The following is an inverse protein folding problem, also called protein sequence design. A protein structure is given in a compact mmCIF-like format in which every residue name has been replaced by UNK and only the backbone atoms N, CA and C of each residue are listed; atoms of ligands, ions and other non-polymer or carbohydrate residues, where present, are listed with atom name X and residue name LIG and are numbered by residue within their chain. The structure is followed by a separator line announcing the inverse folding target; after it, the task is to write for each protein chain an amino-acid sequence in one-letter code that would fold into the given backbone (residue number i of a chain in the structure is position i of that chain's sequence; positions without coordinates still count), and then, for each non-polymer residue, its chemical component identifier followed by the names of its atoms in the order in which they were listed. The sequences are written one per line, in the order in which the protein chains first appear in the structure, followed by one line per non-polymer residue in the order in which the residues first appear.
data_IF_485554647362
#
_entry.id   IF_485554647362
#
_cell.length_a   1.000
_cell.length_b   1.000
_cell.length_c   1.000
_cell.angle_alpha   90.00
_cell.angle_beta   90.00
_cell.angle_gamma   90.00
#
_symmetry.space_group_name_H-M   'P 1'
#
loop_
_entity.id
_entity.type
_entity.pdbx_description
1 polymer ?
#
# COMPACT_ATOMS: atom_id res chain seq x y z
N UNK A 1 11.29 65.86 26.77
CA UNK A 1 10.10 65.16 26.60
C UNK A 1 10.96 63.76 25.79
N UNK A 2 11.74 62.87 26.06
CA UNK A 2 10.68 61.61 25.88
C UNK A 2 10.80 61.02 24.43
N UNK A 3 11.19 59.79 24.39
CA UNK A 3 10.66 58.82 23.55
C UNK A 3 12.09 58.07 22.26
N UNK A 4 12.32 56.98 22.13
CA UNK A 4 12.50 55.96 23.08
C UNK A 4 14.34 55.32 22.27
N UNK A 5 14.58 54.84 23.50
CA UNK A 5 15.68 53.65 23.01
C UNK A 5 15.56 52.90 23.05
N UNK A 6 14.97 52.44 21.66
CA UNK A 6 14.95 50.54 21.12
C UNK A 6 15.65 50.06 21.39
N UNK A 7 15.59 48.95 22.29
CA UNK A 7 16.23 47.91 23.25
C UNK A 7 16.24 46.95 21.98
N UNK A 8 17.09 46.17 21.05
CA UNK A 8 17.25 45.25 20.53
C UNK A 8 17.44 44.00 21.75
N UNK A 9 16.71 43.11 21.86
CA UNK A 9 16.61 42.05 22.26
C UNK A 9 17.11 41.15 21.78
N UNK A 10 18.62 40.41 21.29
CA UNK A 10 19.05 39.39 20.67
C UNK A 10 18.23 37.76 21.32
N UNK A 11 17.43 37.23 20.95
CA UNK A 11 16.34 36.23 21.03
C UNK A 11 17.87 35.10 20.57
N UNK A 12 18.34 34.08 21.37
CA UNK A 12 19.04 32.84 20.76
C UNK A 12 17.96 32.12 20.23
N UNK A 13 18.04 32.34 18.91
CA UNK A 13 16.99 30.99 18.41
C UNK A 13 18.00 29.86 18.67
N UNK A 14 18.21 28.85 19.30
CA UNK A 14 18.28 27.34 19.50
C UNK A 14 17.04 26.38 18.97
N UNK A 15 17.44 26.24 17.75
CA UNK A 15 16.73 24.66 17.17
C UNK A 15 16.51 24.04 17.77
N UNK A 16 15.96 23.59 18.91
CA UNK A 16 15.44 22.30 19.19
C UNK A 16 15.06 21.72 18.38
N UNK A 17 15.47 20.49 18.10
CA UNK A 17 15.41 19.62 16.99
C UNK A 17 14.14 18.72 17.35
N UNK A 18 12.47 19.02 17.11
CA UNK A 18 11.71 18.89 17.41
C UNK A 18 11.91 16.53 17.57
N UNK A 19 11.63 16.06 18.74
CA UNK A 19 11.88 14.76 18.94
C UNK A 19 10.68 14.39 18.48
N UNK A 20 10.96 13.24 17.50
CA UNK A 20 10.88 12.37 16.55
C UNK A 20 9.46 11.66 17.17
N UNK A 21 8.01 11.66 16.65
CA UNK A 21 6.87 10.57 17.22
C UNK A 21 6.56 9.92 16.10
N UNK A 22 6.70 8.09 16.47
CA UNK A 22 6.63 7.42 15.73
C UNK A 22 6.23 6.38 16.82
N UNK A 23 5.19 5.38 16.19
CA UNK A 23 4.49 4.04 17.38
C UNK A 23 5.19 3.01 17.59
N UNK A 24 6.20 3.01 16.88
CA UNK A 24 6.88 2.13 17.38
C UNK A 24 8.48 2.47 18.09
N UNK A 25 8.66 3.84 17.39
CA UNK A 25 9.34 4.75 18.13
C UNK A 25 9.01 4.88 19.50
N UNK A 26 7.45 5.40 19.98
CA UNK A 26 6.99 5.05 21.31
C UNK A 26 6.65 3.93 22.28
N UNK A 27 6.68 2.99 21.42
CA UNK A 27 7.09 1.76 21.91
C UNK A 27 8.84 1.18 22.68
N UNK A 28 9.49 1.74 21.54
CA UNK A 28 10.66 1.70 22.34
C UNK A 28 11.25 2.53 23.19
N UNK A 29 10.58 4.09 23.07
CA UNK A 29 11.00 4.79 23.99
C UNK A 29 10.14 4.72 25.55
N UNK A 30 9.21 4.24 25.21
CA UNK A 30 8.68 3.89 26.55
C UNK A 30 9.38 2.96 26.94
N UNK A 31 9.63 1.49 26.39
CA UNK A 31 10.79 0.61 26.95
C UNK A 31 11.49 1.27 27.26
N UNK A 32 12.61 1.62 26.78
CA UNK A 32 13.64 3.10 27.35
C UNK A 32 13.61 3.65 28.14
N UNK A 33 12.40 4.48 28.27
CA UNK A 33 11.98 5.87 29.01
C UNK A 33 11.35 4.79 30.58
N UNK A 34 11.45 3.64 30.62
CA UNK A 34 11.56 2.92 32.28
C UNK A 34 12.97 2.80 32.61
N UNK A 35 14.09 3.46 32.16
CA UNK A 35 15.30 3.94 32.90
C UNK A 35 15.01 5.32 32.11
N UNK A 36 15.23 6.45 33.42
CA UNK A 36 15.30 7.62 33.22
C UNK A 36 16.49 8.27 32.48
N UNK A 37 16.32 9.20 31.57
CA UNK A 37 16.93 10.06 30.81
C UNK A 37 17.42 9.92 29.66
N UNK A 38 17.28 11.25 28.72
CA UNK A 38 18.15 12.18 27.71
C UNK A 38 18.92 10.72 26.38
N UNK A 39 18.08 9.95 26.34
CA UNK A 39 18.36 8.80 25.24
C UNK A 39 17.82 9.98 24.07
N UNK A 40 17.32 10.69 23.61
CA UNK A 40 16.57 11.35 22.43
C UNK A 40 17.54 11.34 21.31
N UNK A 41 18.82 11.38 21.58
CA UNK A 41 19.89 12.04 20.28
C UNK A 41 20.82 10.89 19.49
N UNK A 42 20.19 9.64 19.18
CA UNK A 42 20.78 9.26 18.81
C UNK A 42 19.70 7.75 17.97
N UNK A 43 18.06 8.02 18.15
CA UNK A 43 17.31 7.23 17.50
C UNK A 43 16.94 8.06 16.02
N UNK A 44 16.71 7.32 14.76
CA UNK A 44 16.89 8.50 13.60
C UNK A 44 15.99 7.48 12.95
N UNK A 45 14.60 8.35 12.83
CA UNK A 45 13.55 7.95 11.10
C UNK A 45 14.08 8.60 10.17
N UNK A 46 14.24 7.58 9.25
CA UNK A 46 14.86 7.80 7.30
C UNK A 46 14.17 7.23 7.14
N UNK A 47 13.96 7.35 5.54
CA UNK A 47 12.98 6.35 4.65
C UNK A 47 12.16 5.56 4.85
N UNK A 48 11.05 5.66 5.49
CA UNK A 48 9.91 5.56 6.43
C UNK A 48 10.47 4.60 7.74
N UNK A 49 11.90 4.54 7.90
CA UNK A 49 12.42 3.19 8.87
C UNK A 49 13.08 3.85 10.09
N UNK A 50 13.26 2.99 11.18
CA UNK A 50 13.93 3.21 12.44
C UNK A 50 15.19 2.94 12.42
N UNK A 51 16.20 3.63 12.75
CA UNK A 51 17.58 3.35 13.24
C UNK A 51 18.27 3.50 14.29
N UNK A 52 18.64 2.98 14.92
CA UNK A 52 19.48 2.23 16.23
C UNK A 52 20.88 2.15 15.94
N UNK A 53 21.49 2.59 16.62
CA UNK A 53 22.78 1.91 17.28
C UNK A 53 23.01 0.88 18.19
N UNK A 54 24.36 -0.07 17.71
CA UNK A 54 24.30 -0.96 18.92
C UNK A 54 24.04 -0.55 20.31
N UNK A 55 24.45 0.51 20.86
CA UNK A 55 24.14 0.75 21.97
C UNK A 55 23.13 1.05 22.60
N UNK A 56 22.26 1.73 21.64
CA UNK A 56 21.11 2.07 22.39
C UNK A 56 19.87 0.78 22.12
N UNK A 57 20.56 -0.49 21.05
CA UNK A 57 19.49 -1.48 21.89
C UNK A 57 19.95 -1.92 22.44
N UNK A 58 21.50 -2.26 23.11
CA UNK A 58 21.58 -2.65 24.23
C UNK A 58 20.71 -2.00 25.09
N UNK A 59 20.67 -0.48 24.90
CA UNK A 59 19.70 -0.23 26.22
C UNK A 59 18.42 -0.63 26.11
N UNK A 60 17.91 -0.35 25.01
CA UNK A 60 16.47 -0.87 24.53
C UNK A 60 16.17 -2.28 25.33
N UNK A 61 16.84 -3.08 25.19
CA UNK A 61 16.34 -4.96 25.69
C UNK A 61 17.68 -4.80 27.21
N UNK A 62 17.97 -3.99 27.21
CA UNK A 62 18.70 -3.84 28.97
C UNK A 62 19.94 -4.93 28.77
N UNK A 63 20.61 -5.31 27.80
CA UNK A 63 21.50 -5.98 27.44
C UNK A 63 23.22 -5.51 27.49
N UNK A 64 24.39 -6.12 27.53
CA UNK A 64 25.39 -5.23 27.05
C UNK A 64 25.75 -4.92 25.91
N UNK A 65 26.31 -4.21 25.22
CA UNK A 65 26.99 -3.67 24.03
C UNK A 65 27.67 -5.18 23.24
N UNK A 66 28.46 -5.90 24.09
CA UNK A 66 29.30 -7.39 23.15
C UNK A 66 28.09 -8.37 22.75
N UNK A 67 26.85 -8.23 23.75
CA UNK A 67 25.85 -8.73 23.90
C UNK A 67 25.16 -9.06 22.31
N UNK A 68 24.66 -7.64 22.04
CA UNK A 68 24.06 -7.33 21.19
C UNK A 68 25.14 -7.51 19.44
N UNK A 69 26.41 -7.45 19.93
CA UNK A 69 27.43 -7.71 18.57
C UNK A 69 27.54 -9.02 18.38
N UNK A 70 27.34 -10.05 19.41
CA UNK A 70 27.16 -11.19 19.12
C UNK A 70 26.09 -11.88 18.52
N UNK A 71 25.00 -10.94 18.91
CA UNK A 71 23.37 -11.88 18.09
C UNK A 71 23.44 -11.30 16.92
N UNK A 72 23.77 -9.89 16.26
CA UNK A 72 24.02 -9.44 15.07
C UNK A 72 24.73 -10.69 14.47
N UNK A 73 25.84 -11.05 15.07
CA UNK A 73 27.05 -12.11 14.08
C UNK A 73 26.24 -13.22 13.90
N UNK A 74 25.56 -13.64 14.79
CA UNK A 74 25.31 -15.06 14.22
C UNK A 74 24.13 -14.97 13.53
N UNK A 75 22.87 -13.39 13.64
CA UNK A 75 21.88 -12.97 12.49
C UNK A 75 22.71 -13.45 10.94
N UNK A 76 23.45 -12.72 10.89
CA UNK A 76 24.21 -12.77 9.78
C UNK A 76 25.28 -14.10 9.31
N UNK A 77 25.61 -14.81 10.28
CA UNK A 77 26.13 -16.07 9.71
C UNK A 77 25.24 -17.10 9.90
N UNK A 78 24.02 -17.20 10.08
CA UNK A 78 22.61 -17.61 9.65
C UNK A 78 22.20 -17.59 8.47
N UNK A 79 22.31 -16.38 7.91
CA UNK A 79 21.53 -15.71 6.75
C UNK A 79 20.16 -15.49 7.36
N UNK A 80 19.93 -15.22 8.33
CA UNK A 80 18.68 -14.76 8.47
C UNK A 80 18.04 -13.06 7.96
N UNK A 81 19.37 -12.48 7.88
CA UNK A 81 19.34 -10.66 7.39
C UNK A 81 20.71 -10.83 6.60
N UNK A 82 21.13 -10.50 5.45
CA UNK A 82 22.16 -9.47 5.09
C UNK A 82 22.90 -8.18 5.26
N UNK A 83 23.92 -7.84 5.67
CA UNK A 83 24.40 -7.03 6.40
C UNK A 83 24.51 -5.58 5.47
N UNK A 84 24.36 -5.54 4.33
CA UNK A 84 24.33 -4.55 3.26
C UNK A 84 22.70 -3.84 3.17
N UNK A 85 21.91 -4.86 3.31
CA UNK A 85 20.25 -4.41 3.47
C UNK A 85 19.89 -3.54 4.56
N UNK A 86 20.31 -3.95 5.92
CA UNK A 86 20.01 -3.25 7.41
C UNK A 86 20.83 -2.47 8.19
N UNK A 87 21.94 -2.04 7.89
CA UNK A 87 22.99 -1.46 7.96
C UNK A 87 23.62 -0.07 7.10
N UNK A 88 22.95 0.96 7.86
CA UNK A 88 23.61 1.99 7.41
C UNK A 88 24.55 3.09 8.53
N UNK A 89 25.30 3.81 7.67
CA UNK A 89 26.52 4.55 8.21
C UNK A 89 26.23 6.05 8.39
N UNK A 90 26.09 6.51 9.45
CA UNK A 90 26.04 7.84 10.03
C UNK A 90 27.10 8.15 10.69
N UNK A 91 27.51 9.74 10.01
CA UNK A 91 28.44 10.45 10.74
C UNK A 91 27.65 11.35 12.09
N UNK A 92 28.52 10.63 13.44
CA UNK A 92 27.97 11.49 15.00
C UNK A 92 29.32 11.93 15.49
N UNK A 93 29.01 13.43 15.81
CA UNK A 93 29.73 14.11 16.25
C UNK A 93 29.62 13.67 18.33
N UNK A 94 31.24 13.24 18.39
CA UNK A 94 31.23 12.68 19.36
C UNK A 94 31.39 14.08 20.65
N UNK A 95 31.45 13.68 22.14
CA UNK A 95 31.89 14.70 23.31
C UNK A 95 32.67 15.49 23.06
N UNK A 96 34.10 14.61 21.79
CA UNK A 96 35.22 15.86 21.85
C UNK A 96 35.59 16.36 20.72
N UNK A 97 34.61 16.96 19.72
CA UNK A 97 34.43 17.49 18.46
C UNK A 97 34.70 16.39 17.73
N UNK A 98 35.24 15.47 17.74
CA UNK A 98 35.57 14.44 16.09
C UNK A 98 34.28 14.07 15.28
N UNK A 99 34.33 13.71 14.54
CA UNK A 99 33.01 12.89 13.48
C UNK A 99 33.52 11.53 14.02
N UNK A 100 32.41 10.59 13.90
CA UNK A 100 33.13 9.01 13.76
C UNK A 100 31.94 8.55 13.06
N UNK A 101 32.13 8.13 11.68
CA UNK A 101 31.42 6.52 11.59
C UNK A 101 30.51 5.68 12.11
N UNK A 102 29.52 5.91 12.56
CA UNK A 102 29.02 4.78 13.73
C UNK A 102 27.99 3.89 12.36
N UNK A 103 27.54 2.60 12.50
CA UNK A 103 26.27 1.58 12.32
C UNK A 103 25.60 1.82 13.17
N UNK A 104 24.69 1.98 12.26
CA UNK A 104 22.85 1.93 12.85
C UNK A 104 22.42 1.06 11.47
N UNK A 105 21.05 0.09 12.37
CA UNK A 105 20.81 -1.01 12.21
C UNK A 105 19.04 -0.22 12.12
N UNK A 106 18.77 -1.30 10.96
CA UNK A 106 17.28 -0.84 10.65
C UNK A 106 16.17 -1.50 11.60
N UNK A 107 15.10 -1.44 11.58
CA UNK A 107 13.89 -1.99 12.10
C UNK A 107 13.91 -3.55 12.18
N UNK A 108 14.02 -3.99 10.94
CA UNK A 108 14.39 -5.66 10.84
C UNK A 108 15.62 -6.52 12.12
N UNK A 109 16.78 -5.50 11.62
CA UNK A 109 18.11 -6.23 12.26
C UNK A 109 17.68 -5.99 13.90
N UNK A 110 16.99 -4.75 14.36
CA UNK A 110 16.45 -4.34 15.64
C UNK A 110 15.52 -5.54 16.27
N UNK A 111 14.59 -6.09 15.55
CA UNK A 111 13.32 -7.13 15.93
C UNK A 111 14.02 -8.36 15.59
N UNK A 112 14.99 -8.39 15.27
CA UNK A 112 15.51 -9.73 14.79
C UNK A 112 16.42 -10.45 16.07
N UNK A 113 17.17 -9.04 16.30
CA UNK A 113 18.05 -9.14 18.05
C UNK A 113 16.92 -9.46 19.20
N UNK A 114 16.02 -8.73 19.32
CA UNK A 114 15.04 -8.72 20.26
C UNK A 114 14.51 -9.71 20.20
N UNK A 115 14.37 -10.60 19.29
CA UNK A 115 14.02 -12.53 19.19
C UNK A 115 14.74 -13.43 20.23
N UNK A 116 16.05 -13.16 19.76
CA UNK A 116 17.27 -14.26 20.34
C UNK A 116 17.60 -12.92 21.76
N UNK A 117 17.22 -12.36 22.71
CA UNK A 117 17.62 -12.11 23.73
C UNK A 117 16.53 -12.35 24.94
N UNK A 118 17.16 -13.23 25.48
CA UNK A 118 16.39 -13.71 26.35
C UNK A 118 16.37 -13.08 28.02
N UNK A 119 15.41 -12.23 28.30
CA UNK A 119 15.12 -11.21 29.30
C UNK A 119 13.64 -10.82 29.26
N UNK A 120 13.35 -10.11 30.07
CA UNK A 120 12.24 -9.55 30.77
C UNK A 120 11.34 -8.72 29.61
N UNK A 121 12.23 -7.56 29.30
CA UNK A 121 11.95 -6.45 28.43
C UNK A 121 12.05 -6.91 26.75
N UNK A 122 13.09 -7.85 26.54
CA UNK A 122 12.58 -8.75 25.13
C UNK A 122 11.33 -9.68 25.40
N UNK A 123 10.88 -9.94 26.12
CA UNK A 123 9.95 -11.08 26.64
C UNK A 123 8.79 -10.04 25.91
N UNK A 124 8.47 -8.44 26.79
CA UNK A 124 7.40 -7.48 26.80
C UNK A 124 7.78 -7.40 25.16
N UNK A 125 8.94 -7.24 24.43
CA UNK A 125 8.90 -6.86 23.09
C UNK A 125 8.01 -8.21 22.01
N UNK A 126 8.39 -9.44 22.85
CA UNK A 126 7.87 -10.89 21.92
C UNK A 126 6.48 -10.56 21.78
N UNK A 127 5.88 -10.29 22.96
CA UNK A 127 4.63 -10.06 23.31
C UNK A 127 3.78 -9.28 22.87
N UNK A 128 4.40 -7.70 22.39
CA UNK A 128 4.20 -6.56 21.45
C UNK A 128 3.83 -7.46 20.45
N UNK A 129 5.28 -7.70 19.61
CA UNK A 129 5.64 -7.93 17.95
C UNK A 129 4.37 -9.31 18.14
N UNK A 130 4.41 -10.23 18.64
CA UNK A 130 3.53 -11.46 17.97
C UNK A 130 1.65 -10.84 18.57
N UNK A 131 1.52 -9.98 19.02
CA UNK A 131 0.12 -9.87 19.01
C UNK A 131 0.16 -8.47 18.00
N UNK A 132 1.20 -8.10 17.31
CA UNK A 132 0.85 -7.65 15.64
C UNK A 132 0.91 -9.12 14.64
N UNK A 133 1.73 -9.62 14.46
CA UNK A 133 1.90 -11.18 13.62
C UNK A 133 0.17 -11.83 14.20
N UNK A 134 -0.24 -12.23 15.07
CA UNK A 134 -1.37 -12.24 15.22
C UNK A 134 -2.75 -11.73 14.68
N UNK A 135 -3.02 -10.26 15.05
CA UNK A 135 -3.66 -9.78 14.49
C UNK A 135 -4.05 -9.43 12.77
N UNK A 136 -2.32 -9.04 12.34
CA UNK A 136 -2.28 -9.40 10.88
C UNK A 136 -3.14 -10.55 10.46
N UNK A 137 -2.20 -11.69 11.24
CA UNK A 137 -2.60 -13.18 11.05
C UNK A 137 -4.29 -13.49 10.67
N UNK A 138 -4.75 -12.80 11.50
CA UNK A 138 -6.55 -13.44 11.92
C UNK A 138 -7.08 -12.12 10.94
N UNK A 139 -6.85 -10.78 11.15
CA UNK A 139 -7.75 -10.09 10.37
C UNK A 139 -7.22 -9.68 9.13
N UNK A 140 -6.27 -9.72 8.47
CA UNK A 140 -5.48 -9.23 7.17
C UNK A 140 -4.71 -8.02 7.40
N UNK A 141 -4.84 -7.47 8.65
CA UNK A 141 -4.44 -6.10 8.45
C UNK A 141 -4.04 -6.04 10.19
N UNK A 142 -2.98 -5.13 10.20
CA UNK A 142 -2.61 -4.16 11.27
C UNK A 142 -2.34 -2.79 11.49
N UNK A 143 -3.18 -1.72 12.78
CA UNK A 143 -3.02 -0.16 11.72
C UNK A 143 -2.73 0.00 13.89
N UNK A 144 -2.27 1.25 13.50
CA UNK A 144 -1.94 2.25 14.47
C UNK A 144 -2.52 3.60 14.06
N UNK A 145 -3.72 3.14 14.76
CA UNK A 145 -5.35 3.93 14.55
C UNK A 145 -4.98 5.44 14.92
N UNK A 146 -4.59 5.81 16.43
CA UNK A 146 -4.00 6.67 16.95
C UNK A 146 -3.08 7.54 16.42
N UNK A 147 -1.74 6.79 15.74
CA UNK A 147 -0.81 7.67 15.40
C UNK A 147 -1.46 8.39 13.82
N UNK A 148 -1.73 7.47 12.99
CA UNK A 148 -2.73 7.82 12.13
C UNK A 148 -3.72 9.40 12.38
N UNK A 149 -4.58 8.63 12.94
CA UNK A 149 -5.44 10.53 13.38
C UNK A 149 -4.49 11.69 13.96
N UNK A 150 -3.88 11.49 14.47
CA UNK A 150 -3.12 12.63 15.50
C UNK A 150 -2.27 13.39 14.95
N UNK A 151 -1.44 12.64 13.59
CA UNK A 151 -0.37 13.32 12.96
C UNK A 151 0.79 12.75 13.46
N UNK A 152 1.86 12.69 12.73
CA UNK A 152 3.13 11.82 13.32
C UNK A 152 4.26 12.67 12.40
N UNK A 153 5.13 11.73 11.93
CA UNK A 153 6.28 11.52 11.02
C UNK A 153 5.79 10.97 10.11
N UNK A 154 4.29 10.56 9.74
CA UNK A 154 4.05 10.01 8.85
C UNK A 154 4.06 11.05 7.44
N UNK A 155 4.25 10.61 6.62
CA UNK A 155 4.13 11.80 5.12
C UNK A 155 3.06 11.44 4.54
N UNK A 156 2.23 13.48 4.11
CA UNK A 156 0.52 12.79 3.73
C UNK A 156 1.19 11.98 2.27
N UNK A 157 1.94 11.66 1.70
CA UNK A 157 2.41 10.93 0.68
C UNK A 157 1.99 9.08 1.61
N UNK A 158 2.42 9.17 2.19
CA UNK A 158 1.82 7.33 3.20
C UNK A 158 0.47 7.15 3.35
N UNK A 159 -0.11 8.75 3.95
CA UNK A 159 -1.29 8.65 4.07
C UNK A 159 -2.13 8.16 3.13
N UNK A 160 -1.87 9.06 1.82
CA UNK A 160 -2.83 8.89 0.10
C UNK A 160 -2.37 7.31 -0.30
N UNK A 161 -1.00 7.24 0.41
CA UNK A 161 -0.83 5.49 -0.39
C UNK A 161 -1.60 4.52 0.52
N UNK A 162 -1.80 4.78 1.53
CA UNK A 162 -2.44 3.77 2.39
C UNK A 162 -4.52 4.32 1.77
N UNK A 163 -4.84 5.09 1.38
CA UNK A 163 -6.09 5.45 1.10
C UNK A 163 -6.28 5.15 -0.60
N UNK A 164 -5.22 5.28 -0.98
CA UNK A 164 -5.25 4.31 -2.17
C UNK A 164 -5.20 3.06 -2.28
N UNK A 165 -5.14 2.18 -1.06
CA UNK A 165 -5.02 0.89 -1.38
C UNK A 165 -6.11 0.25 -0.99
N UNK A 166 -7.20 1.30 0.29
CA UNK A 166 -8.04 1.19 1.04
C UNK A 166 -9.14 1.44 -1.13
N UNK A 167 -9.02 2.19 -1.36
CA UNK A 167 -9.89 2.40 -2.32
C UNK A 167 -10.14 1.22 -3.37
N UNK A 168 -8.49 0.80 -3.71
CA UNK A 168 -8.21 -0.53 -4.62
C UNK A 168 -8.50 -1.86 -4.19
N UNK A 169 -8.68 -1.82 -2.56
CA UNK A 169 -9.62 -2.95 -2.28
C UNK A 169 -11.09 -3.15 -2.28
N UNK A 170 -11.54 -1.50 -1.68
CA UNK A 170 -12.73 -1.15 -2.55
C UNK A 170 -13.52 -1.75 -3.84
N UNK A 171 -12.45 -1.90 -4.68
CA UNK A 171 -12.65 -1.40 -6.56
C UNK A 171 -11.94 -2.83 -6.78
N UNK A 172 -12.36 -3.49 -6.11
CA UNK A 172 -12.12 -5.44 -6.62
C UNK A 172 -13.97 -5.65 -7.12
N UNK A 173 -13.78 -5.09 -8.08
CA UNK A 173 -15.01 -5.42 -9.33
C UNK A 173 -15.63 -5.73 -8.33
N UNK A 174 -15.76 -7.34 -7.32
CA UNK A 174 -16.48 -8.17 -6.89
C UNK A 174 -17.11 -7.17 -5.59
N UNK A 175 -16.25 -6.66 -4.81
CA UNK A 175 -16.38 -6.27 -3.61
C UNK A 175 -17.68 -5.06 -3.60
N UNK A 176 -16.95 -4.01 -4.99
CA UNK A 176 -17.71 -2.32 -5.80
C UNK A 176 -19.44 -3.58 -5.85
N UNK A 177 -19.45 -4.15 -6.65
CA UNK A 177 -20.74 -4.91 -7.42
C UNK A 177 -21.31 -5.28 -5.93
N UNK A 178 -20.64 -6.35 -5.41
CA UNK A 178 -21.56 -6.60 -3.77
C UNK A 178 -22.50 -5.37 -3.52
N UNK A 179 -21.66 -4.31 -3.15
CA UNK A 179 -21.91 -3.63 -2.79
C UNK A 179 -23.06 -3.06 -2.69
N UNK A 180 -22.88 -2.29 -4.17
CA UNK A 180 -24.20 -1.68 -5.04
C UNK A 180 -25.12 -2.73 -4.70
N UNK A 181 -25.02 -4.00 -5.08
CA UNK A 181 -26.34 -5.27 -4.63
C UNK A 181 -26.75 -4.88 -3.04
N UNK A 182 -25.67 -5.27 -2.22
CA UNK A 182 -26.15 -5.12 -1.12
C UNK A 182 -27.59 -3.86 -0.75
N UNK A 183 -26.85 -2.61 -1.25
CA UNK A 183 -28.05 -1.57 -0.97
C UNK A 183 -28.99 -1.26 -1.82
N UNK A 184 -29.03 -1.70 -3.37
CA UNK A 184 -30.22 -2.07 -4.06
C UNK A 184 -30.68 -2.47 -3.69
N UNK A 185 -30.17 -3.90 -2.71
CA UNK A 185 -31.52 -4.74 -2.01
C UNK A 185 -31.93 -4.41 -1.28
N UNK A 186 -31.79 -3.43 -0.39
CA UNK A 186 -32.93 -2.46 0.70
C UNK A 186 -33.41 -1.77 -0.28
N UNK A 187 -34.01 -1.80 -1.38
CA UNK A 187 -34.85 -1.13 -2.25
C UNK A 187 -36.46 -1.60 -1.30
N UNK A 188 -37.73 -1.29 -1.34
CA UNK A 188 -38.77 -1.32 -0.76
C UNK A 188 -39.46 -2.55 -1.77
N UNK A 189 -39.68 -2.45 -3.39
CA UNK A 189 -39.56 -3.48 -4.58
C UNK A 189 -38.82 -4.30 -4.43
N UNK A 190 -37.65 -4.63 -3.94
CA UNK A 190 -36.58 -5.44 -4.86
C UNK A 190 -36.86 -6.51 -4.61
N UNK A 191 -36.46 -7.18 -6.27
CA UNK A 191 -36.74 -8.40 -6.87
C UNK A 191 -35.55 -9.07 -6.95
N UNK A 192 -35.19 -9.65 -6.84
CA UNK A 192 -33.97 -10.52 -8.10
C UNK A 192 -33.78 -10.89 -8.61
N UNK A 193 -35.13 -11.14 -9.58
CA UNK A 193 -35.37 -12.39 -10.46
C UNK A 193 -36.12 -10.86 -11.59
N UNK A 194 -36.58 -10.09 -11.35
CA UNK A 194 -36.62 -8.93 -12.03
C UNK A 194 -35.94 -8.34 -13.09
N UNK A 195 -36.48 -8.40 -14.43
CA UNK A 195 -36.17 -7.68 -15.57
C UNK A 195 -34.98 -6.24 -15.46
N UNK A 196 -35.96 -5.42 -14.16
CA UNK A 196 -35.31 -4.18 -13.84
C UNK A 196 -34.04 -4.37 -12.57
N UNK A 197 -33.92 -5.61 -12.33
CA UNK A 197 -32.48 -5.90 -11.43
C UNK A 197 -31.32 -5.79 -12.17
N UNK A 198 -31.52 -7.12 -12.96
CA UNK A 198 -30.57 -7.63 -14.40
C UNK A 198 -29.76 -6.01 -14.60
N UNK A 199 -31.44 -5.51 -15.67
CA UNK A 199 -30.98 -4.15 -16.38
C UNK A 199 -30.51 -2.86 -15.63
N UNK A 200 -30.42 -2.97 -13.84
CA UNK A 200 -29.98 -1.69 -13.34
C UNK A 200 -28.10 -2.29 -13.08
N UNK A 201 -28.16 -3.84 -12.88
CA UNK A 201 -26.74 -3.79 -12.54
C UNK A 201 -25.50 -3.51 -13.55
N UNK A 202 -26.41 -4.34 -15.00
CA UNK A 202 -25.63 -3.58 -16.59
C UNK A 202 -25.10 -2.71 -16.69
N UNK A 203 -26.52 -1.81 -16.38
CA UNK A 203 -26.54 -0.34 -16.19
C UNK A 203 -25.18 0.46 -15.52
N UNK A 204 -24.78 -0.02 -14.21
CA UNK A 204 -24.14 1.05 -13.36
C UNK A 204 -22.48 0.61 -14.13
N UNK A 205 -22.40 -0.61 -14.34
CA UNK A 205 -21.00 -0.80 -14.78
C UNK A 205 -21.03 -0.14 -16.33
N UNK A 206 -21.45 -0.23 -17.04
CA UNK A 206 -21.25 0.70 -18.22
C UNK A 206 -21.65 2.13 -17.95
N UNK A 207 -22.24 2.60 -17.22
CA UNK A 207 -22.72 4.08 -16.96
C UNK A 207 -21.25 4.77 -16.20
N UNK A 208 -20.48 4.21 -15.30
CA UNK A 208 -19.11 4.08 -14.58
C UNK A 208 -18.29 4.04 -15.12
N UNK A 209 -18.15 3.40 -16.28
CA UNK A 209 -17.14 3.23 -17.26
C UNK A 209 -17.13 4.41 -18.45
N UNK A 210 -18.53 4.82 -18.73
CA UNK A 210 -18.39 5.20 -19.62
C UNK A 210 -18.32 7.39 -18.91
N UNK A 211 -18.96 7.23 -18.13
CA UNK A 211 -18.72 8.74 -17.18
C UNK A 211 -16.91 8.87 -16.93
N UNK A 212 -16.11 7.64 -16.94
CA UNK A 212 -14.61 7.77 -17.07
C UNK A 212 -13.99 7.86 -18.34
N UNK A 213 -14.12 7.56 -19.57
CA UNK A 213 -13.55 7.57 -20.49
C UNK A 213 -14.54 6.68 -22.25
N UNK A 214 -15.82 7.40 -22.09
CA UNK A 214 -16.95 7.27 -22.63
C UNK A 214 -16.87 6.23 -23.76
N UNK A 215 -16.76 4.90 -22.97
CA UNK A 215 -17.03 3.78 -23.63
C UNK A 215 -17.75 2.72 -22.78
N UNK A 216 -18.55 1.96 -23.04
CA UNK A 216 -19.01 0.47 -21.99
C UNK A 216 -17.48 0.16 -21.57
N UNK A 217 -18.01 -1.17 -20.58
CA UNK A 217 -16.77 -2.07 -20.58
C UNK A 217 -16.62 -2.52 -21.29
N UNK A 218 -17.70 -3.29 -22.15
CA UNK A 218 -17.08 -3.91 -23.32
C UNK A 218 -16.66 -3.17 -24.57
N UNK A 219 -17.22 -2.41 -24.54
CA UNK A 219 -16.19 -1.19 -25.63
C UNK A 219 -14.83 -1.40 -25.08
N UNK A 220 -14.23 -0.65 -23.88
CA UNK A 220 -13.01 -1.02 -23.68
C UNK A 220 -11.96 -1.53 -23.85
N UNK A 221 -12.96 -2.93 -23.59
CA UNK A 221 -12.07 -3.73 -23.78
C UNK A 221 -12.07 -4.60 -25.36
N UNK A 222 -12.44 -4.25 -25.92
CA UNK A 222 -12.52 -4.64 -27.34
C UNK A 222 -11.77 -3.56 -28.25
N UNK A 223 -11.77 -2.30 -27.69
CA UNK A 223 -10.54 -1.46 -28.19
C UNK A 223 -9.39 -1.39 -27.87
N UNK A 224 -9.05 -1.93 -26.57
CA UNK A 224 -7.95 -1.83 -26.00
C UNK A 224 -6.88 -3.19 -25.83
N UNK A 225 -7.92 -4.22 -25.83
CA UNK A 225 -7.48 -5.70 -25.90
C UNK A 225 -6.51 -5.92 -27.13
N UNK A 226 -5.17 -5.65 -27.25
CA UNK A 226 -3.93 -6.44 -28.40
C UNK A 226 -3.15 -7.07 -28.08
N UNK A 227 -2.96 -8.37 -28.51
CA UNK A 227 -1.46 -9.02 -28.68
C UNK A 227 -0.08 -8.64 -29.03
N UNK A 228 -0.26 -7.21 -29.61
CA UNK A 228 0.59 -6.85 -30.03
C UNK A 228 1.28 -5.79 -29.11
N UNK A 229 0.49 -5.62 -28.43
CA UNK A 229 1.40 -4.04 -27.87
C UNK A 229 1.91 -5.59 -26.51
N UNK A 230 2.42 -4.41 -25.06
CA UNK A 230 2.79 -4.72 -24.28
C UNK A 230 1.93 -4.99 -23.31
N UNK A 231 2.16 -6.78 -22.52
CA UNK A 231 0.89 -7.23 -21.49
C UNK A 231 -1.07 -7.01 -22.11
N UNK A 232 -1.08 -6.76 -23.96
CA UNK A 232 -1.64 -7.11 -24.06
C UNK A 232 -2.72 -5.36 -24.10
N UNK A 233 -2.22 -4.54 -23.29
CA UNK A 233 -3.07 -3.22 -23.18
C UNK A 233 -3.03 -3.47 -21.56
N UNK A 234 -3.23 -3.95 -20.82
CA UNK A 234 -3.78 -4.39 -19.72
C UNK A 234 -2.48 -3.11 -19.09
N UNK A 235 -2.87 -2.78 -18.07
CA UNK A 235 -2.15 -1.76 -16.87
C UNK A 235 -2.11 -2.26 -15.51
N UNK A 236 -2.93 -3.25 -15.32
CA UNK A 236 -3.28 -3.84 -14.18
C UNK A 236 -3.95 -5.52 -14.14
N UNK A 237 -3.23 -6.00 -13.64
CA UNK A 237 -3.42 -7.93 -13.45
C UNK A 237 -3.27 -7.93 -12.28
N UNK A 238 -3.56 -9.54 -11.64
CA UNK A 238 -3.21 -10.03 -10.89
C UNK A 238 -1.78 -10.84 -10.70
N UNK A 239 -1.00 -9.91 -9.98
CA UNK A 239 0.89 -10.27 -9.40
C UNK A 239 1.29 -9.30 -10.56
N UNK A 240 0.87 -8.21 -11.31
CA UNK A 240 1.46 -7.43 -12.04
C UNK A 240 2.65 -6.74 -11.05
N UNK A 241 3.82 -6.08 -11.89
CA UNK A 241 3.55 -6.18 -13.27
C UNK A 241 4.56 -6.90 -13.79
N UNK A 242 4.93 -7.96 -12.62
CA UNK A 242 6.26 -9.15 -12.75
C UNK A 242 5.64 -10.76 -13.29
N UNK A 243 4.03 -10.63 -12.46
CA UNK A 243 3.34 -11.83 -13.09
C UNK A 243 2.56 -12.14 -13.86
N UNK A 244 2.39 -13.82 -14.28
CA UNK A 244 1.87 -13.60 -16.16
C UNK A 244 0.57 -13.16 -15.87
N UNK A 245 -0.10 -12.55 -16.97
CA UNK A 245 -1.37 -12.64 -17.35
C UNK A 245 -2.35 -13.83 -17.55
N UNK A 246 -3.42 -14.10 -16.69
CA UNK A 246 -4.12 -14.91 -16.99
C UNK A 246 -5.01 -14.80 -18.02
N UNK A 247 -5.73 -15.51 -18.61
CA UNK A 247 -7.26 -15.81 -19.21
C UNK A 247 -8.49 -14.81 -18.63
N UNK A 248 -8.57 -15.34 -16.91
CA UNK A 248 -9.83 -14.67 -16.52
C UNK A 248 -9.37 -12.82 -16.49
N UNK A 249 -8.14 -12.35 -16.23
CA UNK A 249 -7.58 -11.01 -16.15
C UNK A 249 -7.64 -10.43 -17.54
N UNK A 250 -8.09 -10.48 -18.70
CA UNK A 250 -8.49 -9.98 -19.85
C UNK A 250 -9.72 -9.79 -19.88
N UNK A 251 -10.76 -10.67 -19.29
CA UNK A 251 -12.50 -10.13 -19.31
C UNK A 251 -12.65 -9.09 -18.85
N UNK A 252 -11.48 -8.31 -17.79
CA UNK A 252 -11.98 -7.33 -16.98
C UNK A 252 -11.69 -6.26 -17.28
N UNK A 253 -12.62 -5.17 -17.49
CA UNK A 253 -12.62 -4.03 -18.29
C UNK A 253 -11.58 -2.98 -17.21
N UNK A 254 -11.98 -2.67 -16.02
CA UNK A 254 -10.90 -1.95 -15.09
C UNK A 254 -9.43 -2.81 -15.42
N UNK A 255 -8.72 -3.70 -15.47
CA UNK A 255 -7.45 -4.09 -16.35
C UNK A 255 -6.80 -3.31 -17.56
N UNK A 256 -7.70 -2.58 -18.35
CA UNK A 256 -7.34 -2.04 -19.33
C UNK A 256 -7.37 -0.48 -19.11
N UNK A 257 -7.32 0.28 -17.75
CA UNK A 257 -7.86 1.48 -17.69
C UNK A 257 -6.10 2.14 -17.00
N UNK A 258 -6.44 3.61 -18.08
CA UNK A 258 -4.99 4.12 -17.93
C UNK A 258 -4.74 4.43 -16.62
N UNK A 259 -3.33 4.69 -15.79
CA UNK A 259 -3.11 5.32 -14.67
C UNK A 259 -3.82 6.54 -14.25
N UNK A 260 -4.73 7.12 -15.27
CA UNK A 260 -5.32 8.75 -15.14
C UNK A 260 -6.77 7.67 -14.75
N UNK A 261 -7.39 6.87 -15.85
CA UNK A 261 -8.71 6.64 -15.69
C UNK A 261 -8.98 5.76 -14.70
N UNK A 262 -7.80 5.45 -14.20
CA UNK A 262 -8.10 4.24 -12.70
C UNK A 262 -8.50 4.85 -11.51
N UNK A 263 -7.62 5.90 -11.21
CA UNK A 263 -7.72 6.49 -9.51
C UNK A 263 -9.07 7.31 -10.02
N UNK A 264 -9.63 7.91 -11.21
CA UNK A 264 -10.94 8.57 -11.23
C UNK A 264 -12.17 7.70 -11.35
N UNK A 265 -12.48 6.89 -11.58
CA UNK A 265 -12.97 5.51 -11.30
C UNK A 265 -12.71 5.55 -10.09
N UNK A 266 -12.29 5.02 -9.53
CA UNK A 266 -12.44 4.84 -7.83
C UNK A 266 -12.69 5.78 -7.17
N UNK A 267 -12.57 7.12 -7.44
CA UNK A 267 -13.16 8.33 -6.48
C UNK A 267 -14.45 8.37 -6.74
N UNK A 268 -14.74 8.42 -8.08
CA UNK A 268 -16.77 7.83 -8.58
C UNK A 268 -16.90 7.45 -7.66
N UNK A 269 -16.22 5.78 -7.74
CA UNK A 269 -17.34 4.59 -7.14
C UNK A 269 -16.91 4.87 -6.01
N UNK A 270 -16.33 5.18 -5.12
CA UNK A 270 -16.34 5.57 -3.76
C UNK A 270 -17.19 6.78 -3.14
N UNK A 271 -17.67 7.62 -3.87
CA UNK A 271 -18.45 8.80 -3.98
C UNK A 271 -19.79 8.41 -3.81
N UNK A 272 -20.39 7.82 -5.00
CA UNK A 272 -21.48 7.32 -4.96
C UNK A 272 -21.73 5.84 -4.00
N UNK A 273 -20.86 5.30 -3.52
CA UNK A 273 -21.15 4.57 -2.33
C UNK A 273 -21.27 5.67 -1.25
N UNK A 274 -20.65 6.08 -0.66
CA UNK A 274 -20.25 6.84 0.08
C UNK A 274 -21.82 7.18 0.56
N UNK A 275 -22.41 7.95 -0.87
CA UNK A 275 -23.65 8.74 -0.82
C UNK A 275 -24.67 7.82 -0.84
N UNK A 276 -24.68 6.53 -1.37
CA UNK A 276 -25.61 5.14 -1.29
C UNK A 276 -25.89 4.89 -0.16
N UNK A 277 -24.73 4.44 1.14
CA UNK A 277 -24.76 4.32 2.55
C UNK A 277 -25.40 5.48 3.35
N UNK A 278 -25.14 6.66 3.02
CA UNK A 278 -25.59 7.62 3.52
C UNK A 278 -27.21 7.19 3.91
N UNK A 279 -27.73 7.31 2.46
CA UNK A 279 -29.14 6.87 2.23
C UNK A 279 -29.96 5.89 2.91
N UNK A 280 -29.14 5.04 3.00
CA UNK A 280 -29.52 3.52 4.05
C UNK A 280 -29.35 4.25 5.22
N UNK A 281 -28.52 4.84 5.61
CA UNK A 281 -28.27 4.95 7.20
C UNK A 281 -29.64 5.88 7.48
N UNK A 282 -29.85 6.78 6.48
CA UNK A 282 -31.31 7.40 6.92
C UNK A 282 -32.55 6.76 7.19
N UNK A 283 -32.17 5.26 6.39
CA UNK A 283 -33.53 4.77 6.66
C UNK A 283 -34.86 5.43 5.74
N UNK A 284 -34.38 6.55 4.48
CA UNK A 284 -35.26 6.53 3.65
C UNK A 284 -36.02 5.74 2.63
N UNK A 285 -37.02 5.34 2.56
CA UNK A 285 -37.56 4.52 1.96
C UNK A 285 -37.26 4.71 0.48
N UNK A 286 -36.98 3.69 -0.21
CA UNK A 286 -36.60 3.89 -2.06
C UNK A 286 -37.06 2.39 -2.48
N UNK A 287 -37.37 2.74 -3.51
CA UNK A 287 -37.77 1.83 -4.95
C UNK A 287 -36.55 1.81 -5.62
N UNK A 288 -36.46 0.71 -6.65
CA UNK A 288 -35.45 0.54 -7.25
C UNK A 288 -35.66 1.44 -8.99
N UNK A 289 -36.66 1.93 -8.55
CA UNK A 289 -36.59 3.27 -10.03
C UNK A 289 -35.90 4.60 -9.44
N UNK A 290 -35.71 4.69 -7.96
CA UNK A 290 -35.63 5.76 -7.27
C UNK A 290 -33.74 5.57 -7.01
N UNK A 291 -33.18 4.37 -6.84
CA UNK A 291 -31.65 3.91 -7.09
C UNK A 291 -31.00 4.13 -8.41
N UNK A 292 -32.03 4.14 -9.43
CA UNK A 292 -31.49 4.85 -10.89
C UNK A 292 -31.47 5.72 -11.17
N UNK A 293 -32.54 6.89 -10.54
CA UNK A 293 -32.67 7.91 -11.12
C UNK A 293 -31.25 8.83 -10.18
N UNK A 294 -31.28 8.14 -8.99
CA UNK A 294 -29.93 8.51 -8.28
C UNK A 294 -28.86 8.80 -8.95
N UNK A 295 -28.35 7.36 -9.48
CA UNK A 295 -27.37 7.09 -9.90
C UNK A 295 -27.28 8.34 -11.32
N UNK A 296 -27.82 8.20 -12.13
CA UNK A 296 -28.18 8.85 -12.99
C UNK A 296 -28.07 10.50 -12.46
N UNK A 297 -28.44 10.87 -11.51
CA UNK A 297 -28.68 11.93 -10.81
C UNK A 297 -27.02 12.36 -9.86
N UNK A 298 -26.38 11.58 -9.69
CA UNK A 298 -25.04 11.63 -9.29
C UNK A 298 -23.86 11.65 -10.31
N UNK A 299 -24.27 11.20 -11.56
CA UNK A 299 -23.13 11.13 -12.14
C UNK A 299 -23.10 12.73 -13.07
N UNK A 300 -24.54 12.96 -13.35
CA UNK A 300 -25.19 14.39 -14.11
C UNK A 300 -24.19 15.62 -12.91
N UNK A 301 -24.57 15.55 -11.26
CA UNK A 301 -23.73 16.66 -10.68
C UNK A 301 -22.41 16.04 -11.01
N UNK A 302 -21.62 15.30 -10.90
CA UNK A 302 -20.09 15.18 -11.22
C UNK A 302 -19.49 15.93 -12.75
N UNK A 303 -20.46 16.77 -13.66
CA UNK A 303 -20.13 16.98 -15.07
C UNK A 303 -19.93 15.84 -15.46
N UNK A 304 -19.98 14.75 -15.58
CA UNK A 304 -19.82 13.36 -16.54
C UNK A 304 -21.28 13.37 -17.76
N UNK A 305 -20.52 12.72 -18.70
CA UNK A 305 -21.67 12.33 -19.99
C UNK A 305 -22.16 10.97 -19.17
N UNK A 306 -23.44 10.95 -19.08
CA UNK A 306 -24.49 9.68 -18.94
C UNK A 306 -24.39 8.77 -19.95
N UNK A 307 -23.76 7.64 -20.68
CA UNK A 307 -24.81 6.42 -21.39
C UNK A 307 -26.14 6.72 -21.43
N UNK A 308 -26.63 7.12 -22.74
CA UNK A 308 -28.25 7.13 -22.91
C UNK A 308 -28.66 5.78 -23.15
N UNK A 309 -27.61 4.46 -23.72
CA UNK A 309 -27.85 3.84 -24.82
C UNK A 309 -27.25 2.43 -23.75
N UNK A 310 -27.54 1.06 -24.86
CA UNK A 310 -26.83 -0.06 -24.51
C UNK A 310 -25.39 0.13 -24.58
N UNK A 311 -24.48 1.02 -25.47
CA UNK A 311 -23.29 0.46 -25.92
C UNK A 311 -23.67 -0.33 -27.17
N UNK A 312 -22.48 -0.49 -28.13
CA UNK A 312 -22.48 -0.79 -29.55
C UNK A 312 -22.05 -2.09 -29.23
N UNK A 313 -21.10 -2.38 -28.14
CA UNK A 313 -20.49 -3.75 -27.71
C UNK A 313 -21.04 -4.93 -26.84
N UNK A 314 -21.47 -6.18 -27.42
CA UNK A 314 -22.08 -6.79 -26.09
C UNK A 314 -21.20 -7.50 -25.96
N UNK A 315 -21.19 -7.58 -24.25
CA UNK A 315 -20.08 -8.42 -23.09
C UNK A 315 -19.65 -9.74 -23.43
N UNK A 316 -20.63 -10.39 -24.46
CA UNK A 316 -20.12 -11.99 -24.79
C UNK A 316 -19.11 -11.66 -26.53
N UNK A 317 -19.19 -10.70 -26.63
CA UNK A 317 -18.34 -10.58 -28.32
C UNK A 317 -16.82 -9.78 -27.88
N UNK A 318 -16.73 -9.06 -26.37
CA UNK A 318 -16.16 -8.33 -25.57
C UNK A 318 -15.33 -9.94 -24.90
N UNK A 319 -15.99 -10.09 -24.18
CA UNK A 319 -14.93 -11.34 -23.76
C UNK A 319 -14.51 -12.60 -24.85
N UNK A 320 -14.76 -12.61 -25.42
CA UNK A 320 -14.57 -13.84 -26.84
C UNK A 320 -13.50 -13.13 -28.10
N UNK A 321 -13.22 -11.86 -27.99
CA UNK A 321 -12.25 -11.36 -28.35
C UNK A 321 -10.66 -11.05 -27.68
N UNK A 322 -11.31 -10.28 -26.40
CA UNK A 322 -10.25 -10.51 -25.70
C UNK A 322 -9.31 -12.18 -25.04
N UNK A 323 -10.25 -13.10 -24.97
CA UNK A 323 -9.62 -14.06 -25.45
C UNK A 323 -9.28 -14.80 -26.47
N UNK A 324 -9.58 -14.52 -27.53
CA UNK A 324 -8.73 -14.98 -28.40
C UNK A 324 -7.46 -13.85 -29.20
N UNK A 325 -6.66 -12.93 -28.07
CA UNK A 325 -6.50 -11.75 -28.45
C UNK A 325 -5.11 -12.38 -27.27
N UNK A 326 -5.40 -13.16 -26.13
CA UNK A 326 -4.60 -13.79 -25.41
C UNK A 326 -4.34 -14.64 -25.68
N UNK A 327 -4.65 -16.18 -26.40
CA UNK A 327 -4.24 -17.62 -27.06
C UNK A 327 -3.25 -16.83 -27.91
N UNK A 328 -2.96 -15.50 -28.62
CA UNK A 328 -1.82 -15.15 -29.27
C UNK A 328 -1.01 -14.97 -28.23
N UNK A 329 -1.34 -13.90 -27.53
CA UNK A 329 -0.24 -13.15 -26.45
C UNK A 329 0.52 -14.03 -25.72
N UNK A 330 -0.15 -15.43 -25.54
CA UNK A 330 0.27 -16.13 -24.45
C UNK A 330 1.88 -16.89 -24.60
N UNK A 331 1.96 -17.12 -26.37
CA UNK A 331 2.93 -17.51 -26.82
C UNK A 331 4.27 -16.33 -26.49
N UNK A 332 3.71 -15.30 -26.90
CA UNK A 332 4.69 -14.16 -26.61
C UNK A 332 4.84 -14.16 -25.16
N UNK A 333 4.27 -14.04 -24.25
CA UNK A 333 4.06 -13.64 -22.73
C UNK A 333 5.12 -15.09 -22.23
N UNK A 334 4.86 -16.78 -22.53
CA UNK A 334 5.99 -18.15 -22.11
C UNK A 334 7.18 -17.65 -22.99
N UNK A 335 7.59 -17.06 -23.65
CA UNK A 335 8.65 -16.55 -24.29
C UNK A 335 9.68 -15.33 -23.37
N UNK A 336 9.23 -14.71 -23.61
CA UNK A 336 9.44 -13.70 -22.84
C UNK A 336 9.78 -13.80 -21.18
N UNK A 337 8.96 -14.60 -20.44
CA UNK A 337 8.61 -15.13 -19.09
C UNK A 337 9.79 -15.29 -18.64
N UNK A 338 10.68 -15.03 -18.06
CA UNK A 338 11.52 -15.95 -16.63
C UNK A 338 11.67 -16.30 -15.31
N UNK A 339 11.11 -17.23 -15.43
CA UNK A 339 11.00 -18.19 -13.64
C UNK A 339 12.50 -17.33 -12.95
N UNK A 340 11.82 -17.59 -11.73
CA UNK A 340 13.00 -17.44 -10.69
C UNK A 340 13.93 -18.79 -10.90
N UNK A 341 13.29 -19.73 -11.31
CA UNK A 341 14.54 -21.16 -11.57
C UNK A 341 15.54 -20.26 -12.58
N UNK A 342 14.94 -19.72 -13.72
CA UNK A 342 16.12 -19.42 -15.19
C UNK A 342 16.79 -18.31 -14.63
N UNK A 343 16.17 -17.46 -13.43
CA UNK A 343 17.34 -16.69 -13.40
C UNK A 343 18.35 -16.70 -12.28
N UNK A 344 17.98 -17.69 -11.45
CA UNK A 344 19.19 -18.14 -10.55
C UNK A 344 19.85 -18.92 -11.18
N UNK A 345 19.96 -19.70 -12.58
CA UNK A 345 20.67 -20.91 -13.41
C UNK A 345 21.23 -19.89 -14.21
N UNK A 346 21.14 -18.51 -14.32
CA UNK A 346 21.99 -17.88 -14.69
C UNK A 346 23.07 -17.01 -14.08
N UNK A 347 22.53 -16.51 -12.93
CA UNK A 347 23.55 -16.42 -11.32
C UNK A 347 24.77 -17.20 -11.73
N UNK A 348 24.01 -18.65 -11.24
CA UNK A 348 25.59 -19.26 -11.03
C UNK A 348 25.77 -19.75 -12.28
N UNK A 349 25.46 -19.58 -13.55
CA UNK A 349 26.77 -19.68 -14.53
C UNK A 349 27.44 -18.45 -14.65
N UNK A 350 27.12 -17.01 -14.70
CA UNK A 350 27.61 -16.32 -14.64
C UNK A 350 28.82 -15.84 -13.35
N UNK A 351 28.78 -16.56 -12.44
CA UNK A 351 29.67 -17.02 -11.20
C UNK A 351 30.50 -18.06 -11.46
N UNK A 352 29.97 -19.13 -12.64
CA UNK A 352 31.29 -20.03 -12.81
C UNK A 352 32.45 -19.73 -14.00
N UNK A 353 31.82 -18.77 -14.60
CA UNK A 353 33.26 -17.78 -15.25
C UNK A 353 34.28 -17.23 -14.66
N UNK A 354 33.97 -16.76 -13.56
CA UNK A 354 34.37 -15.99 -13.02
C UNK A 354 35.55 -16.68 -12.26
N UNK A 355 36.08 -17.88 -12.20
CA UNK A 355 37.55 -18.39 -11.43
C UNK A 355 38.58 -17.64 -12.07
N UNK A 356 39.41 -16.94 -10.87
CA UNK A 356 40.68 -16.15 -11.31
C UNK A 356 41.68 -17.32 -11.67
N UNK A 357 41.89 -17.37 -13.24
CA UNK A 357 42.86 -18.27 -13.31
C UNK A 357 44.02 -18.70 -12.37
N UNK A 358 44.18 -19.85 -12.05
CA UNK A 358 45.54 -20.51 -11.62
C UNK A 358 47.03 -20.20 -11.95
N UNK A 359 47.75 -19.26 -12.06
CA UNK A 359 49.12 -18.76 -11.88
C UNK A 359 49.74 -18.77 -10.27
#
# INVERSE_FOLDING_TARGET
MKKDKAKEIQKPHKKETAMVRSSAAEYLIFVAAGGGSKASVEMRYEDENIWLTQKMMATLYEVSVPAINQHLKRIFADNELEEEAVIKQYLTTAADGKNYRVKHYNLQAIIAVGFKIENERAVQFRKWANQIVKDYTIQGWTMDVERLKRGGNLTDEFFERQLEKIREIRLSERKFYQKITDIYATALDYDPTATATKRFFAAVQNKMHYAIHGQTAAEVIVDRADHRKENMGLTHWEGAPHGKIHRYDVAIAKNYLSEFELPQMQRIVSAYLDMAELQAMRKIPMTMEDWEKRLAGFLKLWDREILQDAGKVSAELAKTHAESEYEKYRIVQDRLFESDFDRMVKQIESVGDDKPGEE
#
